data_IF_490197669962
#
_entry.id   IF_490197669962
#
_cell.length_a   1.000
_cell.length_b   1.000
_cell.length_c   1.000
_cell.angle_alpha   90.00
_cell.angle_beta   90.00
_cell.angle_gamma   90.00
#
_symmetry.space_group_name_H-M   'P 1'
#
loop_
_entity.id
_entity.type
_entity.pdbx_description
1 polymer ?
#
# COMPACT_ATOMS: atom_id res chain seq x y z
N UNK A 1 -17.24 -1.43 3.17
CA UNK A 1 -16.50 -1.25 2.70
C UNK A 1 -16.68 -1.61 1.12
N UNK A 2 -16.76 -1.15 0.27
CA UNK A 2 -16.89 -1.64 -1.34
C UNK A 2 -15.90 -2.50 -1.56
N UNK A 3 -16.29 -3.57 -2.02
CA UNK A 3 -15.38 -5.16 -2.38
C UNK A 3 -14.92 -4.22 -3.67
N UNK A 4 -13.36 -4.03 -4.05
CA UNK A 4 -12.89 -3.89 -5.10
C UNK A 4 -13.06 -5.20 -5.91
N UNK A 5 -13.45 -5.24 -6.98
CA UNK A 5 -13.25 -6.45 -8.45
C UNK A 5 -12.25 -6.05 -8.58
N UNK A 6 -11.54 -7.37 -8.44
CA UNK A 6 -10.24 -8.07 -8.67
C UNK A 6 -10.23 -8.49 -10.36
N UNK A 7 -11.01 -8.45 -11.04
CA UNK A 7 -10.96 -9.21 -12.21
C UNK A 7 -10.76 -8.02 -13.58
N UNK A 8 -11.05 -6.91 -12.72
CA UNK A 8 -10.97 -5.63 -13.98
C UNK A 8 -9.86 -5.06 -13.96
N UNK A 9 -8.91 -5.81 -12.63
CA UNK A 9 -7.44 -4.41 -12.93
C UNK A 9 -6.64 -5.28 -13.28
N UNK A 10 -5.71 -4.98 -14.09
CA UNK A 10 -4.23 -5.99 -13.93
C UNK A 10 -3.15 -5.83 -13.30
N UNK A 11 -3.48 -6.95 -12.35
CA UNK A 11 -3.03 -7.04 -11.19
C UNK A 11 -1.47 -7.61 -11.41
N UNK A 12 -0.76 -7.29 -11.08
CA UNK A 12 0.67 -7.80 -10.84
C UNK A 12 0.64 -8.51 -9.47
N UNK A 13 1.91 -9.54 -9.59
CA UNK A 13 2.02 -10.68 -8.59
C UNK A 13 4.07 -10.02 -7.77
N UNK A 14 4.06 -9.98 -6.75
CA UNK A 14 5.34 -9.93 -5.83
C UNK A 14 5.34 -11.12 -5.44
N UNK A 15 6.54 -12.51 -4.93
CA UNK A 15 6.54 -13.00 -3.73
C UNK A 15 7.58 -12.62 -3.13
N UNK A 16 6.96 -12.26 -2.03
CA UNK A 16 8.15 -11.61 -0.69
C UNK A 16 9.12 -12.34 -0.13
N UNK A 17 8.57 -13.39 0.47
CA UNK A 17 9.14 -14.58 1.25
C UNK A 17 8.60 -16.11 1.05
N UNK A 18 9.33 -17.06 1.36
CA UNK A 18 8.63 -18.22 0.92
C UNK A 18 9.75 -19.03 2.04
N UNK A 19 8.81 -19.64 3.46
CA UNK A 19 9.50 -20.55 4.35
C UNK A 19 8.78 -22.34 3.65
N UNK A 20 10.08 -23.24 4.78
CA UNK A 20 9.72 -24.39 4.85
C UNK A 20 9.14 -24.54 6.07
N UNK A 21 8.20 -25.07 6.72
CA UNK A 21 7.97 -25.28 7.90
C UNK A 21 8.08 -26.83 8.07
N UNK A 22 7.79 -27.71 9.26
CA UNK A 22 7.94 -28.71 9.54
C UNK A 22 7.13 -29.07 10.90
N UNK A 23 6.13 -30.05 10.20
CA UNK A 23 5.33 -30.72 11.94
C UNK A 23 6.56 -32.23 11.92
N UNK A 24 6.51 -32.13 13.04
CA UNK A 24 7.41 -33.44 13.54
C UNK A 24 6.32 -34.36 13.60
N UNK A 25 6.19 -35.83 13.76
CA UNK A 25 5.56 -36.83 13.34
C UNK A 25 6.24 -38.32 13.87
N UNK A 26 5.78 -39.77 14.04
CA UNK A 26 6.49 -40.51 15.02
C UNK A 26 7.25 -40.86 14.21
N UNK A 27 6.70 -40.49 12.59
CA UNK A 27 8.01 -41.58 11.76
C UNK A 27 8.34 -40.50 10.96
N UNK A 28 8.86 -38.92 10.85
CA UNK A 28 9.70 -38.12 10.46
C UNK A 28 9.56 -36.74 10.66
N UNK A 29 9.54 -35.89 9.81
CA UNK A 29 9.08 -34.64 9.73
C UNK A 29 8.21 -34.40 8.34
N UNK A 30 6.31 -34.07 8.58
CA UNK A 30 5.96 -33.54 7.05
C UNK A 30 6.20 -32.03 6.79
N UNK A 31 6.84 -31.88 5.78
CA UNK A 31 6.97 -30.48 5.39
C UNK A 31 5.63 -30.05 4.84
N UNK A 32 5.54 -28.64 4.86
CA UNK A 32 4.70 -27.86 3.93
C UNK A 32 5.32 -26.28 3.95
N UNK A 33 5.05 -25.54 2.77
CA UNK A 33 5.61 -24.53 2.41
C UNK A 33 4.76 -23.36 2.88
N UNK A 34 5.22 -22.27 2.86
CA UNK A 34 3.95 -20.99 3.17
C UNK A 34 4.96 -19.95 2.46
N UNK A 35 4.09 -19.03 1.81
CA UNK A 35 4.35 -17.75 0.84
C UNK A 35 3.51 -16.86 1.22
N UNK A 36 4.42 -15.56 1.64
CA UNK A 36 3.78 -14.38 1.47
C UNK A 36 4.02 -13.60 0.18
N UNK A 37 3.23 -13.32 -0.17
CA UNK A 37 2.89 -12.57 -1.63
C UNK A 37 1.94 -11.36 -1.30
N UNK A 38 2.39 -10.34 -2.30
CA UNK A 38 1.56 -9.01 -2.66
C UNK A 38 0.92 -9.08 -3.37
N UNK A 39 0.01 -8.18 -3.95
CA UNK A 39 -0.83 -7.96 -5.33
C UNK A 39 -1.07 -6.62 -5.79
N UNK A 40 -0.99 -6.23 -6.70
CA UNK A 40 -1.54 -4.70 -6.92
C UNK A 40 -1.33 -4.40 -8.49
N UNK A 41 -1.69 -3.30 -8.79
CA UNK A 41 -2.08 -2.96 -9.91
C UNK A 41 -0.64 -1.60 -10.25
N UNK A 42 0.04 -1.59 -9.46
CA UNK A 42 0.99 -0.64 -9.78
C UNK A 42 0.54 0.91 -9.89
N UNK A 43 -0.73 0.94 -9.52
CA UNK A 43 -1.43 2.91 -9.53
C UNK A 43 -1.54 2.89 -7.77
N UNK A 44 -2.85 2.57 -7.50
CA UNK A 44 -3.01 2.82 -6.08
C UNK A 44 -3.56 1.76 -5.48
N UNK A 45 -4.12 0.30 -5.88
CA UNK A 45 -4.57 -0.31 -5.25
C UNK A 45 -3.46 -1.60 -4.83
N UNK A 46 -3.54 -2.18 -3.91
CA UNK A 46 -2.66 -3.03 -3.43
C UNK A 46 -3.48 -4.34 -2.48
N UNK A 47 -3.04 -5.10 -1.71
CA UNK A 47 -3.32 -6.65 -1.17
C UNK A 47 -2.17 -6.94 -0.79
N UNK A 48 -2.04 -7.77 0.57
CA UNK A 48 -1.30 -8.75 0.63
C UNK A 48 -2.13 -9.78 0.88
N UNK A 49 -1.25 -11.31 0.88
CA UNK A 49 -1.97 -12.45 1.36
C UNK A 49 -0.82 -13.88 1.73
N UNK A 50 -1.19 -14.44 2.47
CA UNK A 50 -0.42 -15.44 2.99
C UNK A 50 -1.38 -16.99 2.75
N UNK A 51 -0.34 -17.93 2.07
CA UNK A 51 -0.41 -19.04 2.05
C UNK A 51 0.23 -20.11 2.54
N UNK A 52 -0.37 -21.14 2.43
CA UNK A 52 0.50 -22.18 2.73
C UNK A 52 -0.13 -23.70 2.03
N UNK A 53 0.53 -24.38 1.82
CA UNK A 53 0.32 -25.52 0.91
C UNK A 53 2.21 -27.08 0.94
N UNK A 54 1.56 -27.76 0.42
CA UNK A 54 2.48 -28.87 0.90
C UNK A 54 3.42 -28.53 -0.55
N UNK A 55 3.03 -27.97 -2.04
CA UNK A 55 4.12 -27.21 -2.56
C UNK A 55 4.03 -26.22 -2.68
N UNK A 56 5.54 -25.79 -3.26
CA UNK A 56 5.56 -24.28 -3.35
C UNK A 56 4.50 -23.23 -4.73
N UNK A 57 4.15 -23.79 -5.84
CA UNK A 57 3.42 -23.29 -6.78
C UNK A 57 2.05 -22.93 -6.33
N UNK A 58 1.39 -24.53 -5.42
CA UNK A 58 0.18 -23.87 -4.46
C UNK A 58 -0.04 -23.25 -3.64
N UNK A 59 1.27 -22.88 -2.79
CA UNK A 59 1.06 -21.95 -1.40
C UNK A 59 0.95 -20.72 -2.56
N UNK A 60 1.70 -20.16 -3.11
CA UNK A 60 1.72 -19.14 -3.99
C UNK A 60 0.34 -18.62 -4.13
N UNK A 61 -0.11 -19.38 -5.15
CA UNK A 61 -1.70 -19.68 -5.84
C UNK A 61 -2.49 -18.82 -4.17
N UNK A 62 -2.57 -19.58 -2.71
CA UNK A 62 -3.31 -19.91 -2.11
C UNK A 62 -3.14 -18.16 -1.79
N UNK A 63 -2.30 -17.82 -1.82
CA UNK A 63 -1.55 -16.17 -1.34
C UNK A 63 -2.20 -15.65 -2.54
N UNK A 64 -1.64 -15.75 -3.68
CA UNK A 64 -2.36 -14.88 -4.82
C UNK A 64 -4.15 -14.47 -4.43
N UNK A 65 -4.97 -15.50 -4.67
CA UNK A 65 -6.34 -15.74 -3.76
C UNK A 65 -6.23 -14.90 -2.86
N UNK A 66 -5.81 -15.10 -1.54
CA UNK A 66 -6.13 -14.34 -0.29
C UNK A 66 -5.57 -13.05 -0.17
N UNK A 67 -4.58 -12.49 -1.10
CA UNK A 67 -4.38 -10.86 -1.34
C UNK A 67 -5.51 -10.80 -2.38
N UNK A 68 -5.98 -10.70 -3.27
CA UNK A 68 -7.12 -10.22 -4.23
C UNK A 68 -8.42 -10.29 -3.25
N UNK A 69 -8.52 -10.79 -2.44
CA UNK A 69 -9.58 -10.69 -1.38
C UNK A 69 -9.73 -9.74 -0.72
N UNK A 70 -8.15 -9.34 -0.31
CA UNK A 70 -7.65 -8.39 0.96
C UNK A 70 -7.49 -6.79 0.27
N UNK A 71 -8.05 -6.60 -1.46
CA UNK A 71 -7.11 -5.17 -2.14
C UNK A 71 -7.68 -3.88 -1.23
N UNK A 72 -6.93 -3.28 -0.77
CA UNK A 72 -7.31 -1.70 -0.74
C UNK A 72 -6.87 -0.73 -1.14
N UNK A 73 -6.95 0.15 -1.22
CA UNK A 73 -7.13 1.82 -1.95
C UNK A 73 -5.92 2.26 -0.97
N UNK A 74 -4.24 2.49 -1.67
CA UNK A 74 -3.45 3.34 -0.95
C UNK A 74 -3.65 5.18 -0.97
N UNK A 75 -3.37 5.72 0.25
CA UNK A 75 -3.77 7.03 -0.24
C UNK A 75 -2.92 8.06 -0.52
N UNK A 76 -2.68 8.46 -1.78
CA UNK A 76 -1.42 8.77 -2.29
C UNK A 76 -1.48 10.36 -2.62
N UNK A 77 -0.72 11.41 -3.06
CA UNK A 77 -0.73 12.64 -3.62
C UNK A 77 0.55 12.89 -4.50
N UNK A 78 0.29 12.58 -5.85
CA UNK A 78 1.11 12.23 -7.12
C UNK A 78 2.17 10.72 -7.17
N UNK A 79 3.03 11.10 -6.58
CA UNK A 79 4.43 10.00 -6.79
C UNK A 79 4.87 9.63 -5.12
N UNK A 80 4.12 10.61 -4.10
CA UNK A 80 4.39 10.18 -2.80
C UNK A 80 3.46 10.26 -2.10
N UNK A 81 3.43 9.45 -1.02
CA UNK A 81 2.53 9.63 0.79
C UNK A 81 2.37 10.87 1.14
N UNK A 82 1.06 10.99 2.02
CA UNK A 82 -0.08 11.80 2.02
C UNK A 82 0.90 13.14 3.24
N UNK A 83 1.59 12.03 4.27
CA UNK A 83 2.22 12.37 5.19
C UNK A 83 2.65 11.19 5.74
N UNK A 84 3.70 11.45 6.80
CA UNK A 84 4.45 10.95 7.35
C UNK A 84 3.32 9.53 8.72
N UNK A 85 3.77 8.63 8.40
CA UNK A 85 3.00 7.56 9.27
C UNK A 85 3.94 6.51 9.85
N UNK A 86 3.75 5.99 11.24
CA UNK A 86 4.23 4.74 11.82
C UNK A 86 3.48 3.81 11.85
N UNK A 87 3.03 2.57 10.94
CA UNK A 87 2.73 1.76 11.56
C UNK A 87 2.95 0.45 12.36
N UNK A 88 2.09 -0.07 12.97
CA UNK A 88 2.49 -0.85 13.60
C UNK A 88 1.49 -2.21 13.86
N UNK A 89 2.41 -3.90 13.49
CA UNK A 89 1.79 -4.82 13.69
C UNK A 89 2.36 -5.50 14.59
N UNK A 90 2.14 -6.32 15.81
CA UNK A 90 2.48 -7.30 16.75
C UNK A 90 3.49 -6.42 17.34
N UNK A 91 5.26 -7.45 16.86
CA UNK A 91 6.42 -6.41 17.13
C UNK A 91 7.18 -5.85 15.81
N UNK A 92 6.32 -5.88 15.03
CA UNK A 92 6.27 -4.69 13.86
C UNK A 92 6.36 -3.35 14.17
N UNK A 93 6.83 -1.87 13.90
CA UNK A 93 7.13 -0.76 13.73
C UNK A 93 7.56 -0.61 12.64
N UNK A 94 6.73 0.13 11.15
CA UNK A 94 7.63 0.76 10.30
C UNK A 94 7.06 2.54 10.19
N UNK A 95 8.61 2.90 9.83
CA UNK A 95 7.97 4.39 9.56
C UNK A 95 7.86 4.77 8.03
N UNK A 96 6.90 5.70 7.84
CA UNK A 96 6.42 5.66 5.94
C UNK A 96 6.62 7.21 6.20
N UNK A 97 7.89 7.67 5.61
CA UNK A 97 7.97 9.05 5.31
C UNK A 97 7.97 9.44 3.97
N UNK A 98 6.97 10.66 3.53
CA UNK A 98 7.01 11.19 2.30
C UNK A 98 7.77 11.67 1.73
N UNK A 99 8.59 11.63 0.48
CA UNK A 99 9.77 12.41 -0.41
C UNK A 99 9.62 12.99 -1.34
N UNK A 100 10.64 13.90 -1.56
CA UNK A 100 10.37 14.58 -2.59
C UNK A 100 10.29 13.77 -4.13
N UNK A 101 10.02 14.37 -5.10
CA UNK A 101 9.83 13.66 -6.22
C UNK A 101 10.92 13.36 -6.83
N UNK A 102 11.85 12.43 -7.10
CA UNK A 102 12.80 11.90 -7.95
C UNK A 102 13.78 10.93 -6.96
N UNK A 103 13.42 10.85 -5.60
CA UNK A 103 13.88 10.40 -4.21
C UNK A 103 13.73 8.80 -4.53
N UNK A 104 12.52 8.17 -5.55
CA UNK A 104 12.65 6.42 -5.46
C UNK A 104 11.75 5.99 -4.26
N UNK A 105 11.73 4.28 -4.19
CA UNK A 105 11.36 3.71 -3.22
C UNK A 105 12.46 3.31 -2.08
N UNK A 106 13.15 3.76 -1.44
CA UNK A 106 13.52 3.26 -0.32
C UNK A 106 12.99 2.70 0.72
N UNK A 107 13.07 1.30 0.73
CA UNK A 107 12.51 0.45 1.77
C UNK A 107 13.23 -1.20 1.79
N UNK A 108 12.99 -1.63 3.12
CA UNK A 108 13.16 -2.60 3.23
C UNK A 108 12.62 -3.69 2.10
N UNK A 109 13.12 -4.73 1.50
CA UNK A 109 12.28 -6.05 0.37
C UNK A 109 11.11 -5.98 0.55
N UNK A 110 10.59 -6.51 1.67
CA UNK A 110 9.27 -6.88 1.84
C UNK A 110 8.20 -5.71 1.98
N UNK A 111 8.76 -4.64 2.25
CA UNK A 111 7.86 -3.30 2.60
C UNK A 111 8.32 -2.44 1.11
N UNK A 112 9.22 -2.57 0.33
CA UNK A 112 9.58 -2.25 -0.90
C UNK A 112 8.53 -2.83 -2.00
N UNK A 113 8.04 -4.14 -2.21
CA UNK A 113 7.34 -5.22 -3.12
C UNK A 113 6.04 -4.42 -2.80
N UNK A 114 5.55 -3.90 -1.42
CA UNK A 114 4.15 -3.46 -1.39
C UNK A 114 3.70 -2.11 -1.86
N UNK A 115 5.38 -1.24 -1.70
CA UNK A 115 4.98 0.13 -2.16
C UNK A 115 5.14 0.43 -3.67
N UNK A 116 6.01 -0.37 -3.82
CA UNK A 116 5.81 -0.42 -5.68
C UNK A 116 4.48 -0.96 -6.45
N UNK A 117 3.70 -2.06 -5.86
CA UNK A 117 2.40 -2.55 -6.59
C UNK A 117 1.70 -1.40 -5.88
N UNK A 118 1.83 -0.52 -4.92
CA UNK A 118 0.68 0.31 -4.32
C UNK A 118 1.06 1.27 -5.11
N UNK A 119 2.06 1.84 -6.48
CA UNK A 119 2.15 2.96 -7.70
C UNK A 119 2.68 4.22 -6.75
N UNK A 120 3.24 3.78 -5.64
CA UNK A 120 4.28 4.89 -4.95
C UNK A 120 5.83 4.58 -5.34
N UNK A 121 5.84 5.90 -5.76
CA UNK A 121 7.37 5.60 -6.63
C UNK A 121 8.63 6.35 -5.73
N UNK A 122 8.06 7.64 -4.95
CA UNK A 122 9.10 8.08 -3.84
C UNK A 122 8.33 8.29 -2.76
N UNK A 123 9.25 7.37 -1.46
CA UNK A 123 9.26 7.50 -0.19
C UNK A 123 10.37 6.75 0.36
N UNK A 124 10.42 7.45 1.84
CA UNK A 124 11.18 6.69 2.56
C UNK A 124 10.61 5.94 3.35
N UNK A 125 11.10 4.52 3.80
CA UNK A 125 10.75 3.67 4.70
C UNK A 125 11.72 2.96 5.53
N UNK A 126 11.33 2.74 6.94
CA UNK A 126 12.59 2.13 7.68
C UNK A 126 11.84 1.47 8.83
N UNK A 127 11.94 0.05 8.60
CA UNK A 127 11.78 -0.99 9.99
C UNK A 127 12.34 -0.57 11.18
N UNK A 128 11.57 -0.42 11.94
CA UNK A 128 11.82 0.10 13.43
C UNK A 128 11.60 -1.19 14.40
N UNK A 129 12.77 -2.16 14.78
CA UNK A 129 12.63 -3.34 15.66
C UNK A 129 12.85 -4.63 14.67
N UNK A 130 11.19 -5.62 14.38
CA UNK A 130 11.61 -6.33 14.24
C UNK A 130 11.78 -6.51 12.70
N UNK A 131 12.91 -7.99 12.29
CA UNK A 131 13.19 -7.60 10.72
C UNK A 131 12.44 -9.14 9.89
N UNK A 132 11.15 -9.41 11.11
CA UNK A 132 10.52 -10.86 9.97
C UNK A 132 9.72 -10.09 9.33
N UNK A 133 9.48 -10.36 8.20
CA UNK A 133 9.09 -10.34 6.87
C UNK A 133 7.54 -9.93 6.84
N UNK A 134 6.72 -10.79 7.80
CA UNK A 134 5.12 -11.04 7.74
C UNK A 134 4.83 -9.84 8.63
N UNK A 135 5.67 -9.62 9.39
CA UNK A 135 4.92 -8.24 10.46
C UNK A 135 5.54 -7.17 9.83
N UNK A 136 6.85 -7.20 9.24
CA UNK A 136 6.77 -5.89 8.65
C UNK A 136 5.90 -5.78 7.18
N UNK A 137 5.62 -6.31 6.66
CA UNK A 137 4.78 -6.09 5.51
C UNK A 137 3.06 -5.83 6.09
N UNK A 138 2.78 -6.47 7.16
CA UNK A 138 1.26 -6.09 7.76
C UNK A 138 1.35 -5.00 8.43
N UNK A 139 2.62 -4.85 8.98
CA UNK A 139 2.93 -3.15 9.74
C UNK A 139 2.43 -2.18 9.08
N UNK A 140 3.26 -2.13 7.96
CA UNK A 140 3.67 -1.35 6.69
C UNK A 140 1.91 -1.24 5.77
N UNK A 141 1.10 -1.94 6.17
CA UNK A 141 -0.31 -2.50 5.16
C UNK A 141 -1.61 -1.47 6.67
N UNK A 142 -1.12 -1.86 7.81
CA UNK A 142 -1.55 -1.15 8.77
C UNK A 142 -1.56 0.52 8.47
N UNK A 143 -0.24 0.75 8.45
CA UNK A 143 0.34 2.02 7.96
C UNK A 143 -0.43 2.52 6.57
N UNK A 144 -0.73 2.32 5.53
CA UNK A 144 -0.77 2.68 4.76
C UNK A 144 -2.20 2.60 4.89
N UNK A 145 -3.29 1.76 5.40
CA UNK A 145 -4.38 1.64 5.54
C UNK A 145 -4.97 3.17 6.29
N UNK A 146 -4.13 3.30 7.07
CA UNK A 146 -4.37 4.76 8.31
C UNK A 146 -3.71 6.11 7.85
N UNK A 147 -3.19 6.32 6.36
CA UNK A 147 -3.22 7.39 5.89
C UNK A 147 -4.80 8.25 5.59
N UNK A 148 -4.48 9.35 5.25
CA UNK A 148 -5.76 10.04 5.27
C UNK A 148 -5.29 11.09 3.93
N UNK A 149 -6.53 11.52 3.02
CA UNK A 149 -6.37 12.37 1.81
C UNK A 149 -6.57 13.55 2.69
N UNK A 150 -6.49 14.69 2.34
CA UNK A 150 -6.83 16.15 2.70
C UNK A 150 -8.56 16.31 2.47
N UNK A 151 -8.70 15.88 0.85
CA UNK A 151 -9.82 15.54 0.76
C UNK A 151 -10.71 14.78 1.95
N UNK A 152 -10.32 14.04 2.49
CA UNK A 152 -11.32 13.42 3.27
C UNK A 152 -11.50 14.13 4.78
N UNK A 153 -10.24 14.63 5.23
CA UNK A 153 -9.85 15.27 6.08
C UNK A 153 -11.26 16.77 5.97
N UNK A 154 -10.94 17.38 5.16
CA UNK A 154 -12.24 18.43 4.59
C UNK A 154 -13.43 18.23 4.82
N UNK A 155 -13.78 16.98 4.12
CA UNK A 155 -15.41 16.89 4.55
C UNK A 155 -15.81 16.30 6.01
N UNK A 156 -14.43 15.35 6.19
CA UNK A 156 -14.91 15.68 7.63
C UNK A 156 -14.77 16.54 8.86
N UNK A 157 -14.35 17.76 8.14
CA UNK A 157 -14.68 18.89 9.30
C UNK A 157 -15.28 19.94 9.04
N UNK A 158 -16.28 19.57 7.43
CA UNK A 158 -16.96 20.39 6.84
C UNK A 158 -15.98 21.71 6.34
N UNK A 159 -15.37 21.87 6.25
CA UNK A 159 -13.59 23.17 5.96
C UNK A 159 -13.41 22.92 4.89
N UNK A 160 -12.83 23.98 3.52
CA UNK A 160 -12.04 24.03 2.72
C UNK A 160 -11.10 22.85 2.41
N UNK A 161 -10.07 22.78 1.33
CA UNK A 161 -9.18 21.77 1.30
C UNK A 161 -7.41 22.47 1.64
N UNK A 162 -7.66 24.02 1.18
CA UNK A 162 -6.99 24.97 1.32
C UNK A 162 -6.94 25.59 2.52
N UNK A 163 -8.21 25.34 3.63
CA UNK A 163 -8.02 25.69 5.14
C UNK A 163 -7.10 24.57 5.96
N UNK A 164 -7.52 23.82 5.32
CA UNK A 164 -7.04 22.10 6.08
C UNK A 164 -5.05 21.99 5.98
N UNK A 165 -5.02 22.66 4.51
CA UNK A 165 -3.63 22.46 3.80
C UNK A 165 -2.89 24.06 4.48
N UNK A 166 -3.32 24.61 5.37
CA UNK A 166 -2.74 26.47 5.74
C UNK A 166 -1.91 27.21 4.60
N UNK A 167 -2.24 26.49 3.60
CA UNK A 167 -1.87 27.80 2.50
C UNK A 167 -3.14 29.10 2.73
N UNK A 168 -2.40 30.43 2.69
CA UNK A 168 -2.88 31.42 2.86
C UNK A 168 -3.67 31.46 1.49
N UNK A 169 -4.95 32.14 1.61
CA UNK A 169 -6.21 32.05 0.44
C UNK A 169 -5.57 33.16 -0.32
N UNK A 170 -5.18 31.83 -1.64
CA UNK A 170 -5.11 32.76 -3.13
C UNK A 170 -5.95 33.98 -2.74
N UNK A 171 -5.56 34.67 -2.81
CA UNK A 171 -6.12 36.44 -3.56
C UNK A 171 -6.62 35.82 -4.86
N UNK A 172 -7.83 36.66 -5.25
CA UNK A 172 -8.83 36.27 -6.49
C UNK A 172 -7.57 36.88 -7.53
N UNK A 173 -6.94 36.26 -8.21
CA UNK A 173 -6.01 37.37 -9.51
C UNK A 173 -5.61 36.14 -10.59
N UNK A 174 -7.29 36.17 -11.68
CA UNK A 174 -6.45 34.60 -12.54
C UNK A 174 -8.22 35.33 -13.40
N UNK A 175 -8.41 36.59 -13.43
CA UNK A 175 -9.77 36.56 -14.73
C UNK A 175 -10.04 36.27 -15.95
N UNK A 176 -11.85 35.75 -15.86
CA UNK A 176 -12.06 35.64 -17.23
C UNK A 176 -10.85 35.63 -18.67
N UNK A 177 -11.23 33.96 -18.57
CA UNK A 177 -10.77 33.70 -20.63
C UNK A 177 -12.13 33.15 -20.88
N UNK A 178 -13.17 34.55 -21.43
CA UNK A 178 -14.13 34.98 -21.93
C UNK A 178 -15.23 33.74 -22.41
N UNK A 179 -16.39 33.81 -21.77
CA UNK A 179 -17.47 33.07 -22.59
C UNK A 179 -18.48 34.05 -23.51
N UNK A 180 -18.48 33.74 -24.57
CA UNK A 180 -19.55 34.18 -25.59
C UNK A 180 -19.04 34.73 -26.45
N UNK A 181 -18.32 34.86 -28.08
CA UNK A 181 -18.77 35.22 -29.34
C UNK A 181 -19.66 34.04 -30.03
N UNK A 182 -20.58 34.34 -29.91
CA UNK A 182 -21.37 33.83 -30.84
C UNK A 182 -22.10 34.46 -32.21
N UNK A 183 -21.45 34.43 -33.33
CA UNK A 183 -22.27 35.12 -34.40
C UNK A 183 -22.58 36.28 -35.19
N UNK A 184 -21.80 36.69 -35.88
CA UNK A 184 -22.59 37.12 -37.09
C UNK A 184 -21.26 37.19 -38.20
#
# INVERSE_FOLDING_TARGET
MAQIKADTLNLQESVIHINRVAKVVKGGRRFSFTALVAVGDGESTVGVGYGKAKEVPLAIQKAIEDARKNLFVVPKHGTTITHEVVGHHGAGKVLLRPASPGTGVIAGGGVRALLELGGVHDVLAKCLGTTNPINMVRAAEKGLRSLRRPEDIAMQRGKSVREILGKAPADETGTAIASGETGA
#
